data_IF_609844485618
#
_entry.id   IF_609844485618
#
_cell.length_a   1.000
_cell.length_b   1.000
_cell.length_c   1.000
_cell.angle_alpha   90.00
_cell.angle_beta   90.00
_cell.angle_gamma   90.00
#
_symmetry.space_group_name_H-M   'P 1'
#
loop_
_entity.id
_entity.type
_entity.pdbx_description
1 polymer ?
#
# COMPACT_ATOMS: atom_id res chain seq x y z
N UNK A 1 6.67 -2.02 -10.99
CA UNK A 1 6.40 -2.18 -9.55
C UNK A 1 6.37 -1.28 -8.52
N UNK A 2 5.68 -0.91 -7.66
CA UNK A 2 5.46 0.50 -6.80
C UNK A 2 5.46 -0.71 -5.49
N UNK A 3 6.69 -0.70 -4.21
CA UNK A 3 6.49 -1.74 -3.76
C UNK A 3 6.65 -1.13 -2.04
N UNK A 4 6.19 -1.70 -1.43
CA UNK A 4 6.77 -1.37 0.63
C UNK A 4 7.99 -2.23 0.73
N UNK A 5 8.57 -1.45 1.46
CA UNK A 5 10.21 -2.03 2.20
C UNK A 5 10.30 -3.68 2.41
N UNK A 6 8.49 -3.38 3.65
CA UNK A 6 8.77 -4.91 4.03
C UNK A 6 7.70 -5.82 3.63
N UNK A 7 7.64 -5.69 1.99
CA UNK A 7 7.34 -6.68 0.80
C UNK A 7 8.43 -7.01 -0.14
N UNK A 8 9.69 -6.70 0.17
CA UNK A 8 10.55 -6.74 -1.10
C UNK A 8 10.84 -7.64 -1.54
N UNK A 9 10.85 -8.90 0.22
CA UNK A 9 11.38 -9.79 -1.34
C UNK A 9 9.92 -10.87 -2.14
N UNK A 10 8.68 -10.73 -1.38
CA UNK A 10 7.66 -10.84 -2.23
C UNK A 10 7.76 -10.48 -4.17
N UNK A 11 8.42 -8.74 -4.00
CA UNK A 11 8.50 -7.80 -4.68
C UNK A 11 9.56 -8.11 -5.74
N UNK A 12 10.45 -8.81 -5.24
CA UNK A 12 11.56 -9.40 -5.97
C UNK A 12 11.23 -10.96 -6.68
N UNK A 13 10.54 -11.76 -5.86
CA UNK A 13 10.02 -13.07 -6.73
C UNK A 13 9.23 -12.45 -7.83
N UNK A 14 7.83 -11.79 -7.67
CA UNK A 14 6.73 -11.33 -8.67
C UNK A 14 7.85 -10.60 -9.81
N UNK A 15 9.09 -10.20 -9.26
CA UNK A 15 10.03 -9.12 -10.43
C UNK A 15 10.51 -10.64 -11.32
N UNK A 16 10.72 -11.19 -11.26
CA UNK A 16 11.49 -12.42 -11.45
C UNK A 16 10.78 -13.47 -12.38
N UNK A 17 9.22 -13.68 -11.70
CA UNK A 17 8.62 -14.01 -12.86
C UNK A 17 8.09 -13.48 -13.62
N UNK A 18 7.85 -12.26 -13.79
CA UNK A 18 7.43 -11.39 -15.16
C UNK A 18 8.37 -10.81 -15.55
N UNK A 19 9.90 -10.88 -15.37
CA UNK A 19 11.08 -10.90 -16.12
C UNK A 19 11.16 -12.49 -17.00
N UNK A 20 11.00 -13.28 -16.77
CA UNK A 20 11.22 -15.00 -17.20
C UNK A 20 9.39 -15.10 -18.27
N UNK A 21 9.01 -13.89 -18.12
CA UNK A 21 7.45 -13.97 -19.17
C UNK A 21 7.95 -12.29 -20.18
N UNK A 22 8.60 -12.09 -19.92
CA UNK A 22 9.37 -11.22 -21.47
C UNK A 22 9.05 -10.02 -20.74
N UNK A 23 8.69 -9.59 -20.12
CA UNK A 23 8.43 -7.92 -19.16
C UNK A 23 9.57 -7.48 -18.98
N UNK A 24 10.06 -6.17 -19.64
CA UNK A 24 10.66 -5.01 -18.45
C UNK A 24 10.00 -4.87 -17.58
N UNK A 25 11.00 -5.26 -15.93
CA UNK A 25 10.51 -4.77 -15.21
C UNK A 25 11.50 -3.60 -13.86
N UNK A 26 10.58 -2.39 -13.67
CA UNK A 26 10.97 -1.33 -13.37
C UNK A 26 10.48 -1.68 -11.14
N UNK A 27 10.89 -1.49 -10.53
CA UNK A 27 10.75 -1.46 -9.14
C UNK A 27 11.07 -0.16 -8.59
N UNK A 28 10.22 0.55 -8.20
CA UNK A 28 10.59 1.86 -6.79
C UNK A 28 9.99 1.47 -5.63
N UNK A 29 10.89 1.35 -4.49
CA UNK A 29 10.23 1.34 -3.18
C UNK A 29 9.82 2.49 -2.31
N UNK A 30 8.86 2.14 -1.21
CA UNK A 30 7.68 3.16 -0.60
C UNK A 30 8.77 4.16 -0.22
N UNK A 31 9.76 4.24 0.29
CA UNK A 31 11.16 5.16 0.96
C UNK A 31 11.89 5.69 0.26
N UNK A 32 11.82 5.41 -1.20
CA UNK A 32 12.06 6.62 -2.39
C UNK A 32 11.79 7.84 -1.74
N UNK A 33 12.85 8.58 -1.61
CA UNK A 33 12.73 10.00 -1.64
C UNK A 33 11.39 10.41 0.01
N UNK A 34 11.88 9.63 1.14
CA UNK A 34 11.27 9.37 2.15
C UNK A 34 11.64 11.57 2.62
N UNK A 35 10.67 11.77 3.71
CA UNK A 35 10.70 13.18 4.42
C UNK A 35 10.60 12.70 5.77
N UNK A 36 11.02 13.84 6.42
CA UNK A 36 10.38 13.70 7.86
C UNK A 36 8.54 13.66 7.74
N UNK A 37 8.14 13.31 8.88
CA UNK A 37 6.44 13.83 9.44
C UNK A 37 6.30 14.30 9.44
N UNK A 38 7.21 15.47 10.16
CA UNK A 38 7.18 16.97 10.62
C UNK A 38 7.71 18.19 9.94
N UNK A 39 8.06 17.60 8.29
CA UNK A 39 8.04 18.40 7.11
C UNK A 39 6.74 18.62 6.22
N UNK A 40 5.96 18.09 6.79
CA UNK A 40 4.62 17.72 6.05
C UNK A 40 3.53 18.40 6.95
N UNK A 41 4.18 18.98 7.86
CA UNK A 41 2.82 18.88 8.95
C UNK A 41 2.05 17.92 9.82
N UNK A 42 2.79 17.10 10.10
CA UNK A 42 2.70 15.36 10.80
C UNK A 42 3.20 15.86 12.10
N UNK A 43 2.94 16.04 13.51
CA UNK A 43 3.55 16.52 14.78
C UNK A 43 4.43 14.99 15.42
N UNK A 44 5.49 15.74 15.32
CA UNK A 44 6.50 15.08 16.47
C UNK A 44 6.05 13.99 17.45
N UNK A 45 4.99 13.91 17.71
CA UNK A 45 4.03 13.03 18.94
C UNK A 45 3.86 11.27 18.28
N UNK A 46 3.63 11.78 16.53
CA UNK A 46 3.56 10.80 16.03
C UNK A 46 4.58 10.13 15.01
N UNK A 47 5.95 10.41 15.57
CA UNK A 47 7.07 9.95 15.43
C UNK A 47 7.41 8.99 16.11
N UNK A 48 6.82 7.97 16.92
CA UNK A 48 6.98 6.53 17.60
C UNK A 48 7.12 5.45 17.17
N UNK A 49 6.31 5.31 15.91
CA UNK A 49 6.72 4.25 14.86
C UNK A 49 7.69 4.58 13.82
N UNK A 50 8.46 5.76 13.86
CA UNK A 50 9.52 6.26 13.08
C UNK A 50 9.49 7.78 12.58
N UNK A 51 10.67 8.26 12.39
CA UNK A 51 10.70 9.62 12.09
C UNK A 51 10.42 10.47 10.96
N UNK A 52 10.90 9.32 9.85
CA UNK A 52 10.16 9.18 8.34
C UNK A 52 9.43 8.57 7.78
N UNK A 53 8.06 9.55 6.97
CA UNK A 53 7.08 8.49 6.28
C UNK A 53 7.38 8.40 4.48
N UNK A 54 6.66 7.43 3.95
CA UNK A 54 6.46 7.04 2.52
C UNK A 54 6.23 8.40 1.64
N UNK A 55 6.96 8.07 0.76
CA UNK A 55 6.36 9.24 -0.48
C UNK A 55 5.96 8.74 -2.04
N UNK A 56 4.40 8.29 -1.54
CA UNK A 56 3.99 7.61 -2.73
C UNK A 56 3.73 8.24 -3.63
N UNK A 57 3.64 9.51 -4.00
CA UNK A 57 3.35 10.52 -5.11
C UNK A 57 4.69 10.51 -5.70
N UNK A 58 5.98 10.68 -5.23
CA UNK A 58 7.58 10.48 -5.76
C UNK A 58 7.58 9.38 -6.30
N UNK A 59 7.01 7.98 -5.69
CA UNK A 59 7.26 6.57 -6.23
C UNK A 59 6.55 6.31 -7.78
N UNK A 60 5.12 7.33 -7.50
CA UNK A 60 4.39 7.18 -9.04
C UNK A 60 5.60 7.78 -9.88
N UNK A 61 6.11 9.22 -9.82
CA UNK A 61 6.87 10.33 -10.78
C UNK A 61 7.97 9.35 -11.03
N UNK A 62 8.44 8.64 -9.85
CA UNK A 62 9.71 7.42 -10.62
C UNK A 62 9.29 6.88 -11.54
N UNK A 63 7.93 6.09 -11.38
CA UNK A 63 7.73 5.03 -12.34
C UNK A 63 6.87 5.78 -14.05
N UNK A 64 6.50 6.84 -13.56
CA UNK A 64 5.81 7.79 -14.56
C UNK A 64 7.03 8.00 -15.56
N UNK A 65 8.60 9.03 -15.09
CA UNK A 65 9.76 9.01 -15.39
C UNK A 65 9.93 7.59 -16.39
N UNK A 66 9.96 6.42 -15.90
CA UNK A 66 10.57 5.02 -16.49
C UNK A 66 9.14 5.07 -17.48
N UNK A 67 8.05 5.67 -17.81
CA UNK A 67 7.26 5.32 -18.87
C UNK A 67 6.61 3.91 -18.98
N UNK A 68 6.29 3.55 -18.07
CA UNK A 68 5.92 1.88 -17.63
C UNK A 68 4.28 1.87 -18.06
N UNK A 69 4.31 0.93 -18.51
CA UNK A 69 2.56 0.48 -19.23
C UNK A 69 1.68 0.31 -18.17
N UNK A 70 2.23 -0.24 -17.22
CA UNK A 70 1.52 -0.75 -16.02
C UNK A 70 2.32 -0.86 -15.08
N UNK A 71 1.40 -0.31 -13.89
CA UNK A 71 1.77 -0.20 -12.84
C UNK A 71 1.69 -1.53 -11.60
N UNK A 72 2.22 -2.15 -10.90
CA UNK A 72 1.35 -3.30 -9.96
C UNK A 72 1.80 -2.83 -8.84
N UNK A 73 1.39 -2.66 -7.75
CA UNK A 73 1.14 -2.50 -6.24
C UNK A 73 1.39 -3.58 -5.30
N UNK A 74 2.60 -3.50 -4.57
CA UNK A 74 3.10 -4.55 -3.73
C UNK A 74 2.85 -4.11 -2.22
N UNK A 75 1.65 -4.04 -1.72
CA UNK A 75 1.41 -3.89 -0.26
C UNK A 75 1.65 -2.68 0.34
N UNK A 76 1.45 -0.95 -0.59
CA UNK A 76 1.60 -0.32 -0.29
C UNK A 76 0.76 0.10 1.09
N UNK A 77 1.33 1.20 1.62
CA UNK A 77 0.13 1.67 3.23
C UNK A 77 -1.34 2.13 2.75
N UNK A 78 -2.36 1.97 3.34
CA UNK A 78 -3.37 2.07 3.39
C UNK A 78 -3.25 3.88 3.18
N UNK A 79 -4.08 4.55 2.00
CA UNK A 79 -4.23 5.76 1.35
C UNK A 79 -2.92 6.24 1.13
N UNK A 80 -1.60 5.40 1.09
CA UNK A 80 -0.12 6.06 0.44
C UNK A 80 -0.53 5.41 -1.06
N UNK A 81 -1.33 3.57 -1.37
CA UNK A 81 -1.16 3.60 -2.20
C UNK A 81 -2.81 3.73 -2.97
N UNK A 82 -3.74 4.77 -2.30
CA UNK A 82 -4.54 5.47 -3.02
C UNK A 82 -3.74 7.11 -3.93
N UNK A 83 -3.06 7.42 -3.01
CA UNK A 83 -2.13 8.58 -3.60
C UNK A 83 -1.42 8.26 -4.50
N UNK A 84 -0.82 7.05 -4.73
CA UNK A 84 -0.24 5.80 -5.82
C UNK A 84 -0.94 6.12 -7.21
N UNK A 85 -2.03 5.73 -7.07
CA UNK A 85 -3.11 5.80 -7.84
C UNK A 85 -3.65 7.15 -8.37
N UNK A 86 -3.22 8.16 -7.91
CA UNK A 86 -3.88 9.26 -8.33
C UNK A 86 -2.72 9.80 -9.02
N UNK A 87 -1.97 9.63 -8.71
CA UNK A 87 -0.54 10.40 -9.21
C UNK A 87 0.17 8.80 -10.38
N UNK A 88 -0.12 7.76 -10.56
CA UNK A 88 -0.18 7.03 -11.50
C UNK A 88 -0.58 7.64 -12.96
N UNK A 89 0.58 7.62 -14.04
CA UNK A 89 0.01 8.25 -15.37
C UNK A 89 -0.29 6.88 -15.96
N UNK A 90 0.38 5.79 -15.72
CA UNK A 90 0.20 3.88 -15.98
C UNK A 90 -1.09 3.79 -15.48
N UNK A 91 -2.15 2.91 -16.31
CA UNK A 91 -3.20 2.03 -15.46
C UNK A 91 -2.22 1.19 -14.00
N UNK A 92 -3.03 1.15 -13.53
CA UNK A 92 -2.83 0.58 -12.04
C UNK A 92 -3.14 -0.59 -11.29
N UNK A 93 -2.81 -2.05 -11.29
CA UNK A 93 -3.56 -3.11 -10.14
C UNK A 93 -2.73 -3.36 -8.95
N UNK A 94 -3.55 -4.05 -7.61
CA UNK A 94 -3.02 -4.23 -6.99
C UNK A 94 -2.50 -5.62 -6.65
N UNK A 95 -1.27 -6.64 -6.98
CA UNK A 95 -1.11 -7.68 -6.57
C UNK A 95 -1.46 -7.99 -4.96
N UNK A 96 -0.75 -7.17 -4.06
CA UNK A 96 -1.02 -7.17 -2.48
C UNK A 96 -1.46 -6.25 -1.86
N UNK A 97 -2.43 -6.21 -1.13
CA UNK A 97 -3.15 -5.64 -0.14
C UNK A 97 -2.57 -5.74 1.16
N UNK A 98 -1.82 -4.47 2.06
CA UNK A 98 -1.06 -3.94 3.26
C UNK A 98 -2.10 -4.66 4.10
N UNK A 99 -1.83 -5.74 4.49
CA UNK A 99 -2.73 -6.12 5.88
C UNK A 99 -1.74 -7.01 6.34
N UNK A 100 -1.22 -6.40 7.83
CA UNK A 100 -0.11 -6.88 8.37
C UNK A 100 -1.14 -7.81 9.65
N UNK A 101 -2.16 -7.45 9.89
CA UNK A 101 -3.15 -8.71 11.06
C UNK A 101 -3.60 -9.72 10.03
N UNK A 102 -3.80 -9.82 8.92
CA UNK A 102 -4.63 -11.31 8.00
C UNK A 102 -3.52 -11.60 7.17
N UNK A 103 -1.89 -11.35 7.16
CA UNK A 103 -1.21 -11.47 6.92
C UNK A 103 -1.48 -11.26 4.90
N UNK A 104 -1.54 -9.94 4.79
CA UNK A 104 -1.98 -9.64 3.57
C UNK A 104 -3.02 -10.42 2.66
N UNK A 105 -3.97 -10.90 3.54
CA UNK A 105 -5.15 -11.64 3.32
C UNK A 105 -6.83 -10.72 3.62
N UNK A 106 -6.99 -9.62 3.31
CA UNK A 106 -8.23 -8.84 4.23
C UNK A 106 -9.31 -9.52 3.68
N UNK A 107 -9.29 -10.21 2.64
CA UNK A 107 -10.69 -10.85 2.23
C UNK A 107 -10.98 -11.96 3.76
N UNK A 108 -10.33 -12.21 4.14
CA UNK A 108 -10.68 -13.54 5.07
C UNK A 108 -11.61 -12.94 6.21
N UNK A 109 -11.59 -11.64 6.77
CA UNK A 109 -11.85 -11.17 7.96
C UNK A 109 -13.69 -10.72 7.15
N UNK A 110 -13.21 -10.48 5.89
CA UNK A 110 -15.01 -10.73 5.01
C UNK A 110 -15.72 -11.94 5.25
N UNK A 111 -14.82 -13.11 4.67
CA UNK A 111 -15.69 -14.04 4.74
C UNK A 111 -16.12 -14.66 6.34
N UNK A 112 -15.57 -14.37 7.36
CA UNK A 112 -15.85 -14.44 8.30
C UNK A 112 -16.94 -13.38 9.36
N UNK A 113 -17.21 -12.40 8.50
CA UNK A 113 -17.79 -11.26 9.40
C UNK A 113 -19.17 -11.38 9.85
N UNK A 114 -20.38 -12.39 9.88
CA UNK A 114 -21.32 -12.84 10.08
C UNK A 114 -21.00 -14.46 10.78
N UNK A 115 -19.97 -14.63 11.60
CA UNK A 115 -19.48 -15.76 12.14
C UNK A 115 -18.41 -14.97 13.14
N UNK A 116 -17.28 -15.23 13.04
CA UNK A 116 -15.95 -15.23 14.28
C UNK A 116 -16.08 -14.04 14.50
N UNK A 117 -16.35 -13.01 13.58
CA UNK A 117 -16.50 -11.59 13.52
C UNK A 117 -17.78 -10.83 13.82
N UNK A 118 -18.78 -11.31 13.65
CA UNK A 118 -20.29 -11.03 13.86
C UNK A 118 -20.80 -9.52 14.92
N UNK A 119 -20.04 -9.71 15.96
CA UNK A 119 -19.82 -8.70 17.20
C UNK A 119 -18.91 -7.75 16.21
N UNK A 120 -18.32 -7.39 15.32
CA UNK A 120 -18.02 -6.30 14.87
C UNK A 120 -19.31 -5.32 14.14
N UNK A 121 -20.06 -6.87 13.83
CA UNK A 121 -21.84 -5.93 12.83
C UNK A 121 -22.47 -5.69 13.95
N UNK A 122 -22.64 -5.78 15.03
CA UNK A 122 -23.58 -5.49 16.08
C UNK A 122 -23.39 -3.88 16.42
N UNK A 123 -23.44 -3.27 16.26
CA UNK A 123 -24.14 -1.30 16.44
C UNK A 123 -24.80 -1.39 18.25
N UNK A 124 -24.45 -1.03 18.76
CA UNK A 124 -25.45 -0.32 20.02
C UNK A 124 -25.62 0.79 19.70
N UNK A 125 -27.17 0.69 18.64
CA UNK A 125 -27.95 1.57 18.24
C UNK A 125 -28.60 1.74 18.68
N UNK A 126 -29.01 1.73 20.57
CA UNK A 126 -29.37 2.44 21.63
C UNK A 126 -28.73 3.71 22.43
N UNK A 127 -27.97 4.15 21.60
CA UNK A 127 -27.31 5.48 21.58
C UNK A 127 -27.11 6.84 20.35
N UNK A 128 -27.97 6.03 19.40
CA UNK A 128 -27.67 7.24 18.36
C UNK A 128 -29.53 7.69 18.79
N UNK A 129 -29.46 8.66 19.67
CA UNK A 129 -30.41 9.61 19.62
C UNK A 129 -31.38 10.59 18.15
N UNK A 130 -31.31 9.62 17.07
CA UNK A 130 -32.34 10.11 16.50
C UNK A 130 -33.72 9.37 16.28
#
# INVERSE_FOLDING_TARGET
IATCVGLLKESRILADILRRHGFEVYGVGCKAGTQKKTSVGIPECCEGVGVNMCNPILQAKLLNKAKTDLNVVVGLCVGHDSLFYKYSEALTTTAVTKDRVLGHNPVAALYTADSYYSKLKKSNISNLGV
#
